data_IF_610794819181
#
_entry.id   IF_610794819181
#
_cell.length_a   1.000
_cell.length_b   1.000
_cell.length_c   1.000
_cell.angle_alpha   90.00
_cell.angle_beta   90.00
_cell.angle_gamma   90.00
#
_symmetry.space_group_name_H-M   'P 1'
#
loop_
_entity.id
_entity.type
_entity.pdbx_description
1 polymer ?
#
# COMPACT_ATOMS: atom_id res chain seq x y z
N UNK A 1 -15.98 5.25 4.57
CA UNK A 1 -14.66 4.91 3.73
C UNK A 1 -14.93 4.07 3.29
N UNK A 2 -15.30 3.52 2.11
CA UNK A 2 -14.71 1.99 1.33
C UNK A 2 -13.23 0.88 1.85
N UNK A 3 -12.38 2.44 1.38
CA UNK A 3 -11.16 1.80 2.02
C UNK A 3 -10.80 0.89 3.10
N UNK A 4 -11.35 1.44 4.01
CA UNK A 4 -11.71 0.86 5.65
C UNK A 4 -11.81 -0.46 5.94
N UNK A 5 -12.75 -0.69 5.08
CA UNK A 5 -13.26 -2.32 5.07
C UNK A 5 -12.47 -3.35 3.89
N UNK A 6 -11.43 -2.84 3.05
CA UNK A 6 -10.82 -3.16 1.93
C UNK A 6 -9.70 -4.33 2.61
N UNK A 7 -9.23 -5.44 1.20
CA UNK A 7 -7.84 -5.73 1.60
C UNK A 7 -7.20 -5.14 0.43
N UNK A 8 -6.16 -4.58 0.34
CA UNK A 8 -5.86 -3.94 -1.10
C UNK A 8 -4.40 -4.89 -1.68
N UNK A 9 -4.85 -5.19 -2.63
CA UNK A 9 -3.62 -5.84 -3.77
C UNK A 9 -2.59 -5.20 -4.53
N UNK A 10 -1.15 -5.34 -4.80
CA UNK A 10 -0.53 -4.08 -4.88
C UNK A 10 0.12 -5.03 -6.22
N UNK A 11 -0.04 -4.11 -7.26
CA UNK A 11 0.57 -4.26 -8.91
C UNK A 11 1.97 -3.41 -8.81
N UNK A 12 2.61 -3.83 -9.38
CA UNK A 12 3.77 -2.81 -10.36
C UNK A 12 3.58 -3.40 -11.64
N UNK A 13 3.24 -2.67 -12.52
CA UNK A 13 2.31 -2.86 -13.52
C UNK A 13 3.72 -2.90 -14.92
N UNK A 14 4.57 -2.26 -14.79
CA UNK A 14 5.74 -2.30 -15.57
C UNK A 14 7.06 -4.07 -15.39
N UNK A 15 6.99 -4.49 -13.92
CA UNK A 15 7.75 -5.32 -14.00
C UNK A 15 6.39 -6.79 -14.00
N UNK A 16 5.15 -6.54 -13.28
CA UNK A 16 4.32 -7.43 -13.29
C UNK A 16 3.86 -7.85 -14.84
N UNK A 17 3.68 -7.38 -15.62
CA UNK A 17 3.56 -7.59 -17.25
C UNK A 17 4.89 -7.65 -17.90
N UNK A 18 5.93 -7.91 -17.67
CA UNK A 18 6.98 -8.28 -17.88
C UNK A 18 7.55 -7.00 -19.50
N UNK A 19 7.11 -5.82 -18.99
CA UNK A 19 7.50 -5.12 -20.03
C UNK A 19 9.10 -4.60 -19.67
N UNK A 20 9.78 -3.94 -21.10
CA UNK A 20 11.15 -3.48 -21.03
C UNK A 20 11.21 -2.57 -19.86
N UNK A 21 12.26 -2.74 -19.43
CA UNK A 21 12.88 -1.51 -18.13
C UNK A 21 13.29 -0.38 -19.04
N UNK A 22 13.73 0.09 -19.78
CA UNK A 22 13.91 1.04 -20.77
C UNK A 22 12.74 1.34 -21.87
N UNK A 23 11.75 2.65 -21.66
CA UNK A 23 11.19 2.64 -22.70
C UNK A 23 11.51 2.87 -24.34
N UNK A 24 11.00 1.46 -25.22
CA UNK A 24 11.69 1.35 -26.33
C UNK A 24 10.35 2.04 -27.75
N UNK A 25 9.14 2.54 -26.90
CA UNK A 25 8.76 3.40 -27.86
C UNK A 25 7.80 2.21 -28.60
N UNK A 26 7.54 1.44 -28.13
CA UNK A 26 6.81 0.04 -28.83
C UNK A 26 5.30 0.18 -28.47
N UNK A 27 4.03 -0.05 -28.44
CA UNK A 27 2.92 0.03 -28.00
C UNK A 27 2.62 -1.62 -28.38
N UNK A 28 2.27 -2.36 -27.00
CA UNK A 28 2.18 -3.80 -26.42
C UNK A 28 1.08 -3.67 -25.52
N UNK A 29 -0.09 -4.22 -25.81
CA UNK A 29 -1.15 -4.39 -24.52
C UNK A 29 -1.17 -4.94 -23.40
N UNK A 30 0.48 -5.52 -22.62
CA UNK A 30 1.07 -6.00 -21.76
C UNK A 30 -0.39 -6.20 -20.40
N UNK A 31 -0.54 -4.37 -20.38
CA UNK A 31 -1.39 -4.55 -18.63
C UNK A 31 -2.91 -5.36 -19.10
N UNK A 32 -3.43 -5.79 -19.95
CA UNK A 32 -4.42 -6.31 -20.13
C UNK A 32 -3.90 -8.21 -19.28
N UNK A 33 -2.76 -8.29 -19.35
CA UNK A 33 -2.60 -9.73 -18.22
C UNK A 33 -3.43 -9.34 -16.83
N UNK A 34 -3.48 -8.41 -16.45
CA UNK A 34 -4.20 -7.98 -15.21
C UNK A 34 -5.27 -8.50 -15.28
N UNK A 35 -6.22 -8.70 -16.03
CA UNK A 35 -7.25 -8.70 -16.54
C UNK A 35 -7.41 -10.63 -15.97
N UNK A 36 -6.73 -11.10 -16.81
CA UNK A 36 -6.55 -12.75 -16.30
C UNK A 36 -6.64 -12.67 -14.64
N UNK A 37 -6.31 -11.94 -14.08
CA UNK A 37 -5.71 -12.09 -12.62
C UNK A 37 -6.95 -11.59 -11.57
N UNK A 38 -7.79 -11.53 -12.18
CA UNK A 38 -8.80 -10.71 -11.27
C UNK A 38 -9.96 -11.39 -10.50
N UNK A 39 -10.26 -12.66 -11.01
CA UNK A 39 -10.49 -13.80 -10.56
C UNK A 39 -9.57 -14.25 -9.21
N UNK A 40 -8.35 -14.91 -9.38
CA UNK A 40 -7.67 -14.78 -8.32
C UNK A 40 -7.26 -13.40 -7.15
N UNK A 41 -6.95 -12.30 -7.46
CA UNK A 41 -7.55 -11.07 -6.18
C UNK A 41 -8.29 -11.18 -5.63
N UNK A 42 -9.61 -11.11 -6.60
CA UNK A 42 -11.14 -11.68 -5.88
C UNK A 42 -11.14 -12.62 -5.02
N UNK A 43 -10.81 -13.95 -5.28
CA UNK A 43 -10.86 -14.85 -4.74
C UNK A 43 -10.05 -14.77 -3.49
N UNK A 44 -8.47 -14.49 -3.45
CA UNK A 44 -7.84 -14.06 -2.44
C UNK A 44 -8.73 -13.36 -1.07
N UNK A 45 -9.66 -12.59 -1.15
CA UNK A 45 -10.63 -11.88 -0.46
C UNK A 45 -9.92 -10.00 -0.61
N UNK A 46 -8.89 -10.01 -1.62
CA UNK A 46 -8.64 -8.66 -2.32
C UNK A 46 -10.06 -7.77 -2.81
N UNK A 47 -10.26 -6.75 -2.41
CA UNK A 47 -11.73 -5.94 -3.34
C UNK A 47 -10.62 -4.44 -3.59
N UNK A 48 -9.84 -4.01 -3.70
CA UNK A 48 -8.83 -3.07 -3.80
C UNK A 48 -7.81 -3.64 -4.51
N UNK A 49 -7.51 -2.92 -5.87
CA UNK A 49 -6.05 -2.97 -6.68
C UNK A 49 -5.34 -1.53 -6.17
N UNK A 50 -3.90 -1.48 -5.53
CA UNK A 50 -3.36 -0.35 -5.89
C UNK A 50 -2.04 -0.41 -7.20
N UNK A 51 -2.52 0.26 -8.06
CA UNK A 51 -1.58 0.30 -9.28
C UNK A 51 0.02 0.90 -8.78
N UNK A 52 0.84 0.76 -8.71
CA UNK A 52 2.06 1.59 -9.29
C UNK A 52 1.82 2.10 -10.77
N UNK A 53 3.20 3.58 -10.72
CA UNK A 53 2.51 4.09 -12.09
C UNK A 53 2.69 3.29 -13.37
N UNK A 54 1.40 3.98 -13.91
CA UNK A 54 1.22 3.25 -14.91
C UNK A 54 1.39 4.10 -16.18
N UNK A 55 1.57 5.63 -15.92
CA UNK A 55 1.61 5.99 -17.19
C UNK A 55 2.88 6.03 -17.68
N UNK A 56 2.62 6.92 -19.33
CA UNK A 56 4.40 6.83 -20.12
C UNK A 56 5.30 7.31 -19.02
N UNK A 57 6.42 6.93 -19.51
CA UNK A 57 7.72 7.51 -18.25
C UNK A 57 9.20 7.18 -19.28
N UNK A 58 9.86 7.53 -18.90
CA UNK A 58 11.31 7.27 -19.22
C UNK A 58 11.91 5.71 -18.68
N UNK A 59 11.52 5.01 -17.95
CA UNK A 59 12.36 3.42 -17.09
C UNK A 59 11.11 3.06 -16.27
N UNK A 60 11.18 3.73 -15.16
CA UNK A 60 10.61 2.62 -13.90
C UNK A 60 9.38 3.36 -13.63
N UNK A 61 8.22 3.96 -14.36
CA UNK A 61 7.56 4.81 -14.08
C UNK A 61 7.47 6.19 -13.41
N UNK A 62 8.20 6.11 -12.65
CA UNK A 62 7.89 7.28 -11.52
C UNK A 62 8.76 8.60 -12.08
N UNK A 63 9.32 8.18 -13.69
CA UNK A 63 10.01 9.50 -14.06
C UNK A 63 9.16 9.88 -15.50
N UNK A 64 7.80 10.07 -15.11
CA UNK A 64 6.75 10.25 -15.64
C UNK A 64 6.85 11.29 -17.29
N UNK A 65 6.60 11.06 -18.15
CA UNK A 65 6.51 11.85 -19.46
C UNK A 65 5.43 12.65 -19.66
N UNK A 66 4.45 11.85 -19.86
CA UNK A 66 2.81 12.18 -20.14
C UNK A 66 1.92 11.23 -19.21
N UNK A 67 1.11 12.52 -18.43
CA UNK A 67 0.25 12.00 -17.34
C UNK A 67 -1.13 11.30 -18.19
N UNK A 68 -1.62 11.46 -18.98
CA UNK A 68 -2.43 11.93 -20.26
C UNK A 68 -2.97 10.24 -20.62
N UNK A 69 -1.82 9.79 -21.26
CA UNK A 69 -1.35 8.31 -21.33
C UNK A 69 -0.49 7.48 -20.68
N UNK A 70 -1.12 6.09 -20.94
CA UNK A 70 -0.84 4.91 -20.82
C UNK A 70 0.62 4.64 -21.39
N UNK A 71 1.56 4.19 -20.39
CA UNK A 71 2.62 3.80 -20.87
C UNK A 71 2.84 2.74 -22.05
N UNK A 72 3.26 3.22 -22.87
CA UNK A 72 3.36 2.31 -24.17
C UNK A 72 3.78 0.97 -24.08
N UNK A 73 4.38 0.43 -23.37
CA UNK A 73 5.12 -0.54 -23.18
C UNK A 73 4.15 -1.62 -22.43
N UNK A 74 3.11 -0.78 -21.68
CA UNK A 74 1.83 -1.65 -20.91
C UNK A 74 0.33 -1.79 -21.97
N UNK A 75 0.72 -0.56 -22.56
CA UNK A 75 -0.77 -0.73 -24.01
C UNK A 75 -1.10 0.67 -24.20
N UNK A 76 -2.47 1.11 -24.25
CA UNK A 76 -3.38 2.19 -24.49
C UNK A 76 -4.15 2.83 -23.51
N UNK A 77 -4.57 3.73 -23.36
CA UNK A 77 -5.77 4.29 -22.28
C UNK A 77 -6.63 3.23 -22.91
N UNK A 78 -7.70 3.03 -23.24
CA UNK A 78 -8.94 2.09 -23.92
C UNK A 78 -7.97 0.01 -23.55
N UNK A 79 -6.90 0.26 -23.56
CA UNK A 79 -6.21 -1.46 -22.76
C UNK A 79 -6.21 -0.74 -21.45
N UNK A 80 -5.90 -0.21 -20.81
CA UNK A 80 -6.16 0.02 -19.39
C UNK A 80 -8.05 0.48 -18.96
N UNK A 81 -9.04 0.74 -19.30
CA UNK A 81 -9.66 0.78 -19.05
C UNK A 81 -10.55 -0.36 -19.22
N UNK A 82 -10.27 -1.06 -20.27
CA UNK A 82 -10.74 -2.69 -20.27
C UNK A 82 -10.12 -3.32 -18.60
N UNK A 83 -9.12 -3.18 -18.68
CA UNK A 83 -8.63 -3.63 -17.41
C UNK A 83 -9.38 -3.23 -16.12
N UNK A 84 -9.61 -1.72 -16.03
CA UNK A 84 -10.18 -1.14 -14.62
C UNK A 84 -11.87 -1.72 -14.85
N UNK A 85 -12.56 -2.06 -16.14
CA UNK A 85 -13.88 -2.39 -16.43
C UNK A 85 -13.82 -3.88 -15.52
N UNK A 86 -13.12 -4.93 -15.93
CA UNK A 86 -13.26 -6.49 -15.27
C UNK A 86 -12.79 -6.26 -14.07
N UNK A 87 -11.89 -5.16 -13.64
CA UNK A 87 -11.62 -5.16 -12.27
C UNK A 87 -13.02 -4.82 -11.01
N UNK A 88 -13.84 -3.78 -11.84
CA UNK A 88 -14.66 -3.55 -11.23
C UNK A 88 -15.87 -4.21 -11.41
N UNK A 89 -16.06 -5.42 -12.18
CA UNK A 89 -16.57 -6.37 -12.26
C UNK A 89 -16.91 -7.55 -11.75
N UNK A 90 -15.83 -7.70 -11.02
CA UNK A 90 -15.20 -9.03 -9.96
C UNK A 90 -15.17 -8.31 -8.67
N UNK A 91 -15.87 -6.79 -8.70
CA UNK A 91 -16.17 -5.84 -7.48
C UNK A 91 -14.74 -5.23 -6.89
N UNK A 92 -14.02 -5.38 -7.38
CA UNK A 92 -12.38 -4.88 -7.26
C UNK A 92 -12.43 -3.10 -7.47
N UNK A 93 -11.72 -2.34 -6.45
CA UNK A 93 -11.45 -1.05 -6.46
C UNK A 93 -10.38 -1.01 -7.01
N UNK A 94 -10.00 0.14 -8.00
CA UNK A 94 -8.84 0.70 -8.55
C UNK A 94 -8.17 1.77 -7.91
N UNK A 95 -7.22 2.22 -7.50
CA UNK A 95 -6.27 2.74 -6.97
C UNK A 95 -4.65 3.26 -8.13
N UNK A 96 -4.87 4.33 -8.58
CA UNK A 96 -3.62 4.58 -9.40
C UNK A 96 -2.76 5.53 -8.26
N UNK A 97 -1.12 5.21 -8.60
CA UNK A 97 -0.11 6.42 -8.19
C UNK A 97 -0.16 7.18 -8.78
N UNK A 98 0.05 8.62 -7.54
CA UNK A 98 -0.33 9.93 -8.38
C UNK A 98 1.47 10.18 -8.07
N UNK A 99 2.34 10.37 -9.12
CA UNK A 99 3.22 10.59 -9.14
C UNK A 99 3.32 12.35 -9.25
N UNK A 100 3.15 13.34 -8.54
CA UNK A 100 3.17 14.73 -8.69
C UNK A 100 4.30 15.51 -8.03
N UNK A 101 5.34 14.90 -7.10
CA UNK A 101 6.41 15.44 -6.79
C UNK A 101 7.32 15.83 -7.72
N UNK A 102 7.50 14.83 -8.76
CA UNK A 102 8.56 15.38 -9.59
C UNK A 102 7.63 14.74 -10.93
N UNK A 103 8.43 14.62 -12.14
CA UNK A 103 8.60 13.92 -13.66
C UNK A 103 10.15 13.66 -13.46
N UNK A 104 9.69 12.62 -15.37
CA UNK A 104 11.06 12.49 -15.84
C UNK A 104 11.80 13.62 -16.57
N UNK A 105 13.01 13.30 -16.99
CA UNK A 105 13.59 14.42 -18.18
C UNK A 105 12.42 14.74 -19.32
N UNK A 106 11.85 13.49 -19.99
CA UNK A 106 11.06 13.48 -20.93
C UNK A 106 9.87 14.10 -20.79
N UNK A 107 9.55 14.81 -19.68
CA UNK A 107 8.27 15.50 -19.47
C UNK A 107 8.29 16.79 -20.35
N UNK A 108 6.85 16.57 -21.01
CA UNK A 108 7.20 17.36 -21.78
C UNK A 108 7.07 18.57 -22.02
N UNK A 109 6.05 19.32 -20.43
CA UNK A 109 6.96 21.00 -20.55
C UNK A 109 8.47 21.09 -20.19
N UNK A 110 8.98 19.88 -19.53
CA UNK A 110 10.51 19.89 -19.32
C UNK A 110 11.24 20.05 -20.51
N UNK A 111 10.70 19.53 -21.65
CA UNK A 111 11.62 19.65 -22.54
C UNK A 111 11.67 20.98 -23.43
N UNK A 112 10.45 21.41 -23.72
CA UNK A 112 10.04 22.80 -23.79
C UNK A 112 11.15 23.65 -22.93
N UNK A 113 11.35 23.40 -21.95
CA UNK A 113 12.49 24.17 -20.61
C UNK A 113 13.54 23.87 -21.39
N UNK A 114 14.24 23.25 -21.59
CA UNK A 114 15.34 22.36 -22.02
C UNK A 114 15.97 22.94 -23.73
N UNK A 115 14.92 22.94 -24.40
CA UNK A 115 15.06 23.62 -25.88
C UNK A 115 15.07 25.85 -25.66
N UNK A 116 14.00 26.32 -25.03
CA UNK A 116 13.70 27.62 -25.06
C UNK A 116 14.04 27.95 -23.85
N UNK A 117 14.54 27.49 -22.75
CA UNK A 117 15.34 28.16 -21.71
C UNK A 117 14.41 28.96 -21.04
N UNK A 118 15.19 30.38 -20.79
CA UNK A 118 14.74 31.57 -20.54
C UNK A 118 13.01 31.72 -21.33
N UNK A 119 12.71 31.46 -22.44
CA UNK A 119 11.66 31.88 -23.55
C UNK A 119 10.76 31.19 -22.77
N UNK A 120 10.65 29.71 -22.54
CA UNK A 120 9.72 29.15 -22.22
C UNK A 120 8.70 29.14 -21.26
N UNK A 121 7.44 29.15 -21.52
CA UNK A 121 6.31 29.44 -20.93
C UNK A 121 6.10 28.64 -20.01
N UNK A 122 6.99 27.27 -19.68
CA UNK A 122 6.88 26.38 -18.52
C UNK A 122 7.92 26.75 -17.81
N UNK A 123 8.92 27.46 -17.69
CA UNK A 123 10.09 27.50 -17.10
C UNK A 123 9.90 27.44 -15.46
N UNK A 124 8.45 28.10 -15.03
CA UNK A 124 8.28 27.99 -13.61
C UNK A 124 7.08 27.12 -12.96
N UNK A 125 6.71 26.08 -13.70
CA UNK A 125 6.41 25.06 -13.22
C UNK A 125 7.78 23.91 -12.81
N UNK A 126 9.01 24.27 -12.70
CA UNK A 126 9.96 24.03 -12.21
C UNK A 126 10.75 24.81 -11.09
N UNK A 127 11.27 24.09 -9.86
CA UNK A 127 12.27 24.85 -9.37
C UNK A 127 13.52 25.14 -10.42
N UNK A 128 13.53 26.26 -11.28
CA UNK A 128 14.95 26.35 -11.93
C UNK A 128 16.18 27.69 -11.88
N UNK A 129 17.00 27.89 -11.58
CA UNK A 129 18.14 28.86 -11.66
C UNK A 129 19.02 28.64 -12.89
N UNK A 130 18.80 30.15 -13.39
CA UNK A 130 19.62 30.08 -15.19
C UNK A 130 20.86 30.52 -14.81
N UNK A 131 21.23 30.96 -13.67
CA UNK A 131 22.69 31.17 -12.81
C UNK A 131 24.06 30.03 -12.41
N UNK A 132 22.71 28.54 -12.46
CA UNK A 132 23.81 27.48 -12.68
C UNK A 132 23.55 26.66 -13.40
N UNK A 133 23.81 25.17 -13.57
CA UNK A 133 24.28 24.13 -14.53
C UNK A 133 23.81 22.80 -13.66
N UNK A 134 22.94 21.80 -14.60
CA UNK A 134 22.94 20.93 -14.01
C UNK A 134 23.87 19.70 -14.49
N UNK A 135 23.73 18.76 -13.69
CA UNK A 135 24.84 17.14 -14.24
C UNK A 135 24.81 16.63 -15.69
N UNK A 136 23.69 17.43 -16.19
CA UNK A 136 23.13 16.91 -17.44
C UNK A 136 23.79 18.05 -18.49
N UNK A 137 24.36 19.25 -17.65
CA UNK A 137 25.01 20.27 -18.98
C UNK A 137 23.85 21.12 -19.73
N UNK A 138 22.60 21.21 -18.87
CA UNK A 138 21.51 21.86 -19.75
C UNK A 138 21.39 23.43 -19.61
N UNK A 139 22.83 23.89 -19.06
CA UNK A 139 22.60 25.39 -19.18
C UNK A 139 21.88 26.13 -18.24
N UNK A 140 21.51 25.60 -17.03
CA UNK A 140 20.44 25.77 -16.24
C UNK A 140 20.53 24.94 -15.07
N UNK A 141 20.18 25.31 -13.88
CA UNK A 141 20.32 24.28 -12.74
C UNK A 141 18.73 24.11 -12.57
N UNK A 142 18.28 23.02 -11.79
CA UNK A 142 17.26 22.27 -11.75
C UNK A 142 17.01 21.72 -10.12
N UNK A 143 15.74 21.43 -9.44
CA UNK A 143 16.03 21.17 -7.93
C UNK A 143 14.87 19.95 -8.71
N UNK A 144 16.03 18.36 -8.26
CA UNK A 144 15.35 17.24 -8.65
C UNK A 144 14.63 16.82 -7.26
N UNK A 145 14.43 15.35 -7.12
CA UNK A 145 13.56 14.84 -5.62
C UNK A 145 15.24 14.23 -5.22
N UNK A 146 15.56 15.19 -3.86
CA UNK A 146 16.54 14.83 -3.00
C UNK A 146 17.70 14.10 -4.03
N UNK A 147 18.01 15.33 -4.74
CA UNK A 147 19.17 15.19 -5.41
C UNK A 147 19.11 14.66 -6.11
N UNK A 148 18.34 13.93 -6.93
CA UNK A 148 18.15 13.00 -8.31
C UNK A 148 17.73 14.17 -9.12
N UNK A 149 18.77 14.05 -10.35
CA UNK A 149 18.42 15.01 -11.35
C UNK A 149 17.49 14.91 -12.62
N UNK A 150 17.57 13.01 -12.65
CA UNK A 150 16.67 12.45 -13.40
C UNK A 150 15.04 12.93 -13.20
N UNK A 151 14.76 13.11 -11.58
CA UNK A 151 13.62 13.46 -11.31
C UNK A 151 13.51 14.87 -10.96
N UNK A 152 12.62 15.42 -11.86
CA UNK A 152 12.70 16.76 -11.93
C UNK A 152 11.24 17.57 -11.23
N UNK A 153 11.55 17.97 -10.06
CA UNK A 153 10.73 18.84 -9.09
C UNK A 153 9.61 19.31 -9.59
N UNK A 154 8.43 19.24 -9.52
CA UNK A 154 7.28 20.08 -10.07
C UNK A 154 6.89 21.33 -8.73
N UNK A 155 6.65 22.33 -9.59
CA UNK A 155 6.45 23.94 -8.57
C UNK A 155 5.02 23.54 -8.11
N UNK A 156 4.64 22.72 -7.11
CA UNK A 156 3.33 22.42 -6.99
C UNK A 156 2.22 23.53 -6.22
N UNK A 157 2.82 24.81 -6.16
CA UNK A 157 2.26 26.24 -5.67
C UNK A 157 2.04 26.53 -7.32
N UNK A 158 2.59 25.96 -8.19
CA UNK A 158 2.04 27.28 -9.93
C UNK A 158 0.39 26.93 -10.08
N UNK A 159 -0.09 27.55 -10.26
CA UNK A 159 -1.73 26.94 -10.30
C UNK A 159 -1.95 26.27 -11.82
N UNK A 160 -1.15 26.61 -12.83
CA UNK A 160 -1.07 25.78 -13.94
C UNK A 160 -0.84 24.24 -14.06
N UNK A 161 0.68 24.01 -12.88
CA UNK A 161 0.68 22.78 -12.49
C UNK A 161 -0.30 21.85 -11.62
N UNK A 162 -0.91 22.23 -10.86
CA UNK A 162 -2.32 21.80 -10.40
C UNK A 162 -3.38 21.81 -11.50
N UNK A 163 -3.57 22.88 -12.14
CA UNK A 163 -4.81 22.66 -13.00
C UNK A 163 -4.41 21.23 -14.36
N UNK A 164 -3.22 21.47 -14.02
CA UNK A 164 -2.94 20.27 -15.25
C UNK A 164 -2.78 19.51 -14.72
N UNK A 165 -2.67 18.63 -13.31
CA UNK A 165 -2.74 17.72 -12.40
C UNK A 165 -3.99 17.06 -12.42
N UNK A 166 -4.79 18.19 -11.96
CA UNK A 166 -6.15 17.39 -11.79
C UNK A 166 -6.99 17.67 -12.77
N UNK A 167 -7.11 18.09 -13.84
CA UNK A 167 -7.50 17.66 -15.22
C UNK A 167 -6.90 16.55 -15.98
N UNK A 168 -5.87 15.91 -15.40
CA UNK A 168 -5.19 14.57 -16.01
C UNK A 168 -6.17 13.43 -14.78
N UNK A 169 -6.21 14.40 -13.80
CA UNK A 169 -7.21 13.03 -12.55
C UNK A 169 -8.86 12.81 -12.91
N UNK A 170 -8.86 14.05 -13.81
CA UNK A 170 -10.31 14.17 -14.11
C UNK A 170 -10.48 13.46 -14.99
N UNK A 171 -9.19 13.21 -16.20
CA UNK A 171 -9.04 12.41 -17.27
C UNK A 171 -9.38 10.61 -17.18
N UNK A 172 -8.53 10.32 -15.83
CA UNK A 172 -8.45 9.16 -14.89
C UNK A 172 -9.42 8.55 -14.29
N UNK A 173 -10.27 9.64 -13.64
CA UNK A 173 -11.57 8.95 -13.18
C UNK A 173 -12.55 9.02 -14.46
N UNK A 174 -13.14 9.44 -15.54
CA UNK A 174 -13.97 10.08 -16.76
C UNK A 174 -13.63 8.27 -17.67
N UNK A 175 -12.08 8.33 -17.68
CA UNK A 175 -12.35 7.18 -18.52
C UNK A 175 -11.83 5.53 -17.94
N UNK A 176 -11.16 5.61 -16.97
CA UNK A 176 -10.41 4.48 -16.18
C UNK A 176 -11.57 4.13 -14.97
N UNK A 177 -12.61 4.61 -14.59
CA UNK A 177 -13.05 4.85 -13.21
C UNK A 177 -12.87 4.75 -12.13
N UNK A 178 -11.39 5.31 -12.11
CA UNK A 178 -10.96 4.83 -10.57
C UNK A 178 -11.25 5.91 -9.27
N UNK A 179 -11.23 5.00 -8.31
CA UNK A 179 -11.62 5.05 -7.18
C UNK A 179 -10.76 5.35 -6.04
N UNK A 180 -9.45 6.08 -6.74
CA UNK A 180 -8.66 6.68 -5.24
C UNK A 180 -7.10 7.07 -5.68
N UNK A 181 -6.22 7.55 -4.99
CA UNK A 181 -4.98 7.76 -5.36
C UNK A 181 -4.09 7.80 -4.39
N UNK A 182 -2.94 6.55 -4.67
CA UNK A 182 -1.98 6.59 -3.66
C UNK A 182 -1.05 7.90 -4.09
N UNK A 183 -0.14 8.95 -3.07
CA UNK A 183 0.40 9.93 -3.31
C UNK A 183 2.20 9.36 -3.29
N UNK A 184 2.70 9.03 -4.46
CA UNK A 184 4.16 8.94 -4.28
C UNK A 184 5.09 10.09 -3.52
N UNK A 185 5.78 9.72 -2.73
CA UNK A 185 6.54 10.46 -1.61
C UNK A 185 5.64 11.47 -1.10
N UNK A 186 4.64 11.90 -0.68
CA UNK A 186 3.42 12.48 0.16
C UNK A 186 4.02 13.22 1.40
N UNK A 187 5.35 12.87 1.66
CA UNK A 187 5.74 13.89 3.04
C UNK A 187 6.84 14.85 2.29
N UNK A 188 6.77 14.61 0.85
CA UNK A 188 7.76 15.92 -0.33
C UNK A 188 6.54 17.02 -0.54
N UNK A 189 5.29 16.42 -0.56
CA UNK A 189 4.51 17.15 -1.13
C UNK A 189 3.79 18.45 -0.24
N UNK A 190 3.63 19.77 -1.31
CA UNK A 190 3.27 20.58 -0.36
C UNK A 190 1.92 20.47 0.02
N UNK A 191 1.78 21.08 1.36
CA UNK A 191 0.12 20.80 1.96
C UNK A 191 -0.37 21.20 1.65
N UNK A 192 -0.61 22.22 1.19
CA UNK A 192 -1.24 23.09 0.84
C UNK A 192 -2.15 23.26 -0.57
N UNK A 193 -1.37 22.39 -1.45
CA UNK A 193 -1.44 21.23 -2.45
C UNK A 193 -2.54 20.13 -2.37
N UNK A 194 -1.90 19.46 -1.30
CA UNK A 194 -2.68 18.16 -0.89
C UNK A 194 -4.21 18.45 -0.43
N UNK A 195 -4.36 19.68 0.39
CA UNK A 195 -5.77 20.44 0.69
C UNK A 195 -6.78 20.93 -0.35
N UNK A 196 -5.90 21.34 -1.67
CA UNK A 196 -5.99 21.62 -2.82
C UNK A 196 -6.60 20.23 -3.38
N UNK A 197 -6.12 19.03 -3.64
CA UNK A 197 -6.15 17.57 -4.13
C UNK A 197 -7.19 17.32 -3.43
N UNK A 198 -7.45 17.22 -2.31
CA UNK A 198 -8.27 16.51 -1.51
C UNK A 198 -9.60 16.87 -1.84
N UNK A 199 -9.59 18.36 -1.94
CA UNK A 199 -10.70 18.98 -2.39
C UNK A 199 -11.89 18.84 -3.20
N UNK A 200 -10.66 18.62 -4.51
CA UNK A 200 -11.06 18.56 -6.29
C UNK A 200 -11.37 17.21 -6.32
N UNK A 201 -10.65 16.44 -5.36
CA UNK A 201 -10.85 14.50 -5.60
C UNK A 201 -12.50 14.76 -4.54
N UNK A 202 -12.69 15.01 -4.11
CA UNK A 202 -14.43 15.24 -3.49
C UNK A 202 -15.68 15.81 -3.78
N UNK A 203 -14.62 16.60 -5.11
CA UNK A 203 -15.83 17.35 -6.21
C UNK A 203 -15.52 15.90 -7.10
N UNK A 204 -14.97 14.85 -7.24
CA UNK A 204 -15.38 14.37 -8.10
C UNK A 204 -15.70 12.64 -7.76
N UNK A 205 -16.11 12.81 -6.64
CA UNK A 205 -16.47 11.77 -6.12
C UNK A 205 -16.54 11.37 -4.57
N UNK A 206 -17.25 11.45 -3.46
CA UNK A 206 -17.49 11.75 -2.18
C UNK A 206 -16.72 10.60 -1.54
N UNK A 207 -16.69 9.82 -1.90
CA UNK A 207 -15.92 8.50 -1.39
C UNK A 207 -14.89 8.21 -2.06
N UNK A 208 -14.01 8.84 -3.12
CA UNK A 208 -12.36 8.89 -3.75
C UNK A 208 -11.26 8.98 -2.32
N UNK A 209 -10.75 7.78 -2.97
CA UNK A 209 -9.95 7.43 -1.38
C UNK A 209 -8.57 8.28 -1.89
N UNK A 210 -8.10 8.81 -0.87
CA UNK A 210 -6.32 9.14 -1.12
C UNK A 210 -5.54 9.01 0.08
N UNK A 211 -4.65 7.70 0.08
CA UNK A 211 -3.45 7.26 1.17
C UNK A 211 -2.04 8.29 0.22
N UNK A 212 -1.39 8.79 1.12
CA UNK A 212 0.03 8.78 1.21
C UNK A 212 1.18 7.95 1.62
N UNK A 213 2.31 8.17 0.16
CA UNK A 213 3.66 7.70 0.79
C UNK A 213 4.12 8.52 2.36
N UNK A 214 4.14 7.66 3.06
CA UNK A 214 4.48 8.44 4.47
C UNK A 214 5.97 7.43 4.76
N UNK A 215 7.22 7.63 4.70
CA UNK A 215 8.20 6.31 4.97
C UNK A 215 8.56 6.86 6.96
N UNK A 216 8.41 8.01 7.35
CA UNK A 216 8.53 8.23 8.49
C UNK A 216 7.91 9.51 9.27
N UNK A 217 8.02 10.02 10.53
CA UNK A 217 7.84 11.41 11.20
C UNK A 217 6.24 11.52 11.42
N UNK A 218 5.58 12.10 12.00
CA UNK A 218 4.21 12.51 12.65
C UNK A 218 3.26 12.22 11.31
N UNK A 219 2.36 11.28 11.21
CA UNK A 219 1.38 10.55 10.07
C UNK A 219 0.08 11.95 10.03
N UNK A 220 -0.04 12.52 11.50
CA UNK A 220 -1.66 13.48 11.57
C UNK A 220 -1.06 14.57 11.37
N UNK A 221 -0.05 15.13 10.46
CA UNK A 221 0.43 16.34 9.83
C UNK A 221 -0.18 15.75 7.95
N UNK A 222 -0.54 14.62 7.78
CA UNK A 222 -0.95 14.31 6.47
C UNK A 222 -2.14 13.57 6.56
N UNK A 223 -2.63 13.00 7.25
CA UNK A 223 -3.83 12.43 7.00
C UNK A 223 -4.72 12.84 8.55
N UNK A 224 -5.86 13.37 8.19
CA UNK A 224 -7.32 14.12 8.46
C UNK A 224 -8.04 14.54 7.96
N UNK A 225 -8.83 15.74 8.34
CA UNK A 225 -9.71 16.41 7.70
C UNK A 225 -9.09 17.38 6.53
N UNK A 226 -9.93 17.19 5.52
CA UNK A 226 -9.44 18.29 4.39
C UNK A 226 -8.23 17.62 4.15
N UNK A 227 -7.44 16.51 4.35
CA UNK A 227 -6.21 16.29 3.70
C UNK A 227 -6.43 14.76 3.29
N UNK A 228 -5.01 13.63 3.58
CA UNK A 228 -5.25 11.94 3.10
C UNK A 228 -6.15 11.84 4.07
N UNK A 229 -6.85 10.56 4.04
CA UNK A 229 -7.27 9.76 4.62
C UNK A 229 -6.76 8.48 4.95
N UNK A 230 -5.49 8.05 4.70
CA UNK A 230 -4.42 7.19 4.74
C UNK A 230 -2.98 7.66 4.31
N UNK A 231 -2.34 7.21 5.28
CA UNK A 231 -0.68 6.90 4.96
C UNK A 231 -0.04 5.58 4.68
N UNK A 232 0.82 5.13 4.66
CA UNK A 232 1.69 3.80 4.48
C UNK A 232 1.85 3.44 6.04
N UNK A 233 2.05 2.67 7.01
CA UNK A 233 2.49 2.34 7.63
C UNK A 233 3.76 1.52 7.96
N UNK A 234 5.08 2.45 7.18
CA UNK A 234 6.04 2.07 7.33
C UNK A 234 6.88 1.45 8.66
N UNK A 235 6.51 2.42 10.16
CA UNK A 235 6.79 2.01 11.19
C UNK A 235 6.39 0.60 11.55
N UNK A 236 4.87 -0.31 11.06
CA UNK A 236 5.00 -1.16 11.58
C UNK A 236 5.27 -2.09 10.78
N UNK A 237 5.39 -1.98 9.54
CA UNK A 237 5.91 -2.79 8.64
C UNK A 237 7.58 -3.43 9.42
N UNK A 238 8.47 -2.26 9.61
CA UNK A 238 9.68 -3.04 10.74
C UNK A 238 9.48 -3.73 11.46
N UNK A 239 8.34 -2.94 12.27
CA UNK A 239 7.92 -3.79 13.53
C UNK A 239 7.69 -4.99 13.57
N UNK A 240 6.97 -5.19 12.32
CA UNK A 240 6.45 -6.99 11.74
C UNK A 240 7.79 -7.53 11.45
N UNK A 241 8.50 -7.43 10.84
CA UNK A 241 9.84 -8.43 10.22
C UNK A 241 10.54 -8.10 11.53
N UNK A 242 10.87 -7.23 11.87
CA UNK A 242 12.28 -7.01 13.24
C UNK A 242 11.38 -7.95 14.42
N UNK A 243 10.30 -8.09 14.91
CA UNK A 243 9.89 -8.57 15.77
C UNK A 243 9.73 -10.49 15.26
N UNK A 244 9.51 -10.81 14.29
CA UNK A 244 9.81 -11.88 13.68
C UNK A 244 10.83 -12.57 13.79
N UNK A 245 11.97 -11.68 13.23
CA UNK A 245 13.33 -12.04 13.59
C UNK A 245 14.28 -12.38 14.37
N UNK A 246 13.82 -11.50 15.51
CA UNK A 246 14.74 -11.14 16.99
C UNK A 246 13.56 -12.33 17.93
N UNK A 247 12.46 -12.61 17.49
CA UNK A 247 11.33 -13.04 18.17
C UNK A 247 11.14 -12.56 19.50
N UNK A 248 10.96 -11.08 19.34
CA UNK A 248 10.53 -10.08 20.13
C UNK A 248 9.37 -9.27 19.73
N UNK A 249 8.03 -10.23 20.01
CA UNK A 249 7.20 -9.70 19.56
C UNK A 249 6.34 -8.22 20.56
N UNK A 250 7.36 -7.78 21.11
CA UNK A 250 7.74 -6.18 22.40
C UNK A 250 7.64 -5.16 21.33
N UNK A 251 8.60 -5.51 20.41
CA UNK A 251 8.66 -4.46 19.25
C UNK A 251 7.32 -4.18 18.18
N UNK A 252 6.72 -4.66 17.62
CA UNK A 252 5.17 -4.69 17.04
C UNK A 252 4.21 -4.51 18.13
N UNK A 253 4.16 -5.01 19.10
CA UNK A 253 3.22 -4.45 20.15
C UNK A 253 3.20 -3.29 20.64
N UNK A 254 4.78 -2.47 21.23
CA UNK A 254 5.26 -1.26 21.47
C UNK A 254 4.66 -0.21 20.32
N UNK A 255 4.76 -0.57 19.06
CA UNK A 255 4.15 0.18 17.97
C UNK A 255 2.56 0.55 18.06
N UNK A 256 2.53 -0.88 17.92
CA UNK A 256 0.72 -0.83 17.66
C UNK A 256 -0.05 0.44 19.08
N UNK A 257 0.47 -0.12 20.08
CA UNK A 257 0.18 0.53 21.66
C UNK A 257 0.21 1.91 21.46
N UNK A 258 1.04 2.32 20.73
CA UNK A 258 1.87 3.86 20.55
C UNK A 258 0.88 4.50 19.44
N UNK A 259 0.28 3.78 18.61
CA UNK A 259 -0.46 4.35 17.31
C UNK A 259 -1.82 4.30 17.74
N UNK A 260 -2.27 2.99 18.10
CA UNK A 260 -3.46 2.99 17.99
C UNK A 260 -4.12 2.67 19.96
N UNK A 261 -3.51 2.02 20.60
CA UNK A 261 -3.84 1.59 22.37
C UNK A 261 -4.62 2.48 22.45
N UNK A 262 -5.23 2.28 24.18
CA UNK A 262 -6.42 2.37 24.68
C UNK A 262 -5.93 3.98 25.15
N UNK A 263 -4.75 4.26 25.76
CA UNK A 263 -4.91 5.76 26.10
C UNK A 263 -4.88 7.27 25.52
N UNK A 264 -4.86 8.17 25.96
CA UNK A 264 -5.32 9.30 25.29
C UNK A 264 -4.08 9.73 24.56
N UNK A 265 -2.51 9.47 24.87
CA UNK A 265 -1.49 10.01 24.29
C UNK A 265 -1.46 9.18 23.24
N UNK A 266 -2.45 8.41 22.60
CA UNK A 266 -2.16 7.69 21.76
C UNK A 266 -2.09 8.13 20.15
N UNK A 267 -1.51 8.24 19.55
CA UNK A 267 -1.09 9.20 18.31
C UNK A 267 -2.11 8.75 17.21
N UNK A 268 -2.65 7.54 16.41
CA UNK A 268 -3.09 7.36 15.26
C UNK A 268 -4.60 6.94 15.60
N UNK A 269 -5.17 7.18 17.23
CA UNK A 269 -6.48 6.73 17.29
C UNK A 269 -7.44 6.77 16.20
N UNK A 270 -8.18 5.76 15.78
CA UNK A 270 -9.56 5.76 14.60
C UNK A 270 -9.00 6.27 13.33
N UNK A 271 -7.76 6.00 13.29
CA UNK A 271 -7.19 6.34 11.53
C UNK A 271 -6.96 4.94 11.44
N UNK A 272 -6.93 4.78 9.97
CA UNK A 272 -7.13 3.76 8.90
C UNK A 272 -5.49 3.78 7.90
N UNK A 273 -4.24 3.24 8.23
CA UNK A 273 -3.26 3.42 8.06
C UNK A 273 -3.15 2.03 6.57
N UNK A 274 -3.00 2.27 5.58
CA UNK A 274 -2.34 1.20 5.05
C UNK A 274 -1.31 0.31 4.88
N UNK A 275 -1.24 -0.96 5.55
CA UNK A 275 -0.72 -1.24 6.32
C UNK A 275 0.11 -2.83 5.38
N UNK A 276 1.02 -3.20 5.46
CA UNK A 276 1.75 -4.01 4.73
C UNK A 276 3.45 -4.84 5.58
N UNK A 277 3.37 -6.02 4.89
CA UNK A 277 4.81 -6.72 5.04
C UNK A 277 5.45 -7.21 4.45
N UNK A 278 5.56 -6.14 2.94
CA UNK A 278 6.21 -6.12 1.84
C UNK A 278 5.52 -5.09 0.66
N UNK A 279 6.48 -4.74 -0.61
CA UNK A 279 6.04 -4.15 -1.51
C UNK A 279 7.16 -3.83 -2.50
N UNK A 280 7.24 -3.22 -3.40
CA UNK A 280 7.87 -2.67 -4.57
C UNK A 280 9.19 -2.16 -4.59
N UNK A 281 9.12 -1.69 -3.42
CA UNK A 281 10.81 -0.67 -3.03
C UNK A 281 11.90 -1.60 -1.80
N UNK A 282 10.94 -2.95 -0.84
CA UNK A 282 11.29 -3.12 -0.13
C UNK A 282 11.70 -4.87 -0.17
N UNK A 283 12.62 -5.27 0.26
CA UNK A 283 13.06 -6.84 0.46
C UNK A 283 11.59 -7.56 0.87
N UNK A 284 11.15 -8.58 -0.17
CA UNK A 284 10.37 -9.16 -0.40
C UNK A 284 9.84 -10.12 0.96
N UNK A 285 9.23 -10.11 1.96
CA UNK A 285 8.35 -10.78 3.05
C UNK A 285 9.24 -12.33 3.13
N UNK A 286 9.40 -12.85 2.19
CA UNK A 286 9.63 -14.79 2.09
C UNK A 286 11.49 -14.43 2.50
N UNK A 287 11.86 -13.36 1.75
CA UNK A 287 13.38 -13.29 1.82
C UNK A 287 14.00 -12.70 3.28
N UNK A 288 13.55 -11.71 3.67
CA UNK A 288 13.12 -10.97 4.56
C UNK A 288 13.42 -12.20 6.07
N UNK A 289 12.53 -12.58 5.95
CA UNK A 289 12.31 -13.53 7.62
C UNK A 289 12.98 -14.87 7.52
N UNK A 290 13.66 -14.72 8.98
CA UNK A 290 14.92 -15.61 8.98
C UNK A 290 14.56 -17.07 9.26
N UNK A 291 12.74 -17.48 9.51
CA UNK A 291 12.55 -18.56 10.20
C UNK A 291 11.06 -18.40 9.07
N UNK A 292 10.70 -19.69 7.89
CA UNK A 292 10.03 -19.53 7.13
C UNK A 292 9.27 -19.84 7.73
N UNK A 293 8.62 -20.61 8.69
CA UNK A 293 7.35 -20.66 9.92
C UNK A 293 6.87 -19.66 10.45
N UNK A 294 7.57 -18.48 10.62
CA UNK A 294 6.89 -17.06 10.83
C UNK A 294 6.01 -16.56 9.74
N UNK A 295 6.25 -17.52 8.28
CA UNK A 295 5.95 -16.68 7.32
C UNK A 295 4.25 -16.23 6.89
N UNK A 296 3.29 -17.52 7.50
CA UNK A 296 1.58 -17.24 7.61
C UNK A 296 1.61 -16.49 8.99
N UNK A 297 2.49 -16.35 10.07
CA UNK A 297 1.80 -15.56 10.96
C UNK A 297 2.27 -13.77 11.14
N UNK A 298 3.49 -13.41 10.56
CA UNK A 298 3.50 -12.06 9.52
C UNK A 298 2.35 -11.93 9.37
N UNK A 299 1.17 -12.30 8.41
CA UNK A 299 0.27 -12.30 7.79
C UNK A 299 -0.70 -12.11 8.89
N UNK A 300 -0.99 -12.55 9.77
CA UNK A 300 -1.99 -12.81 11.01
C UNK A 300 -1.72 -11.62 11.59
N UNK A 301 -0.42 -11.34 11.90
CA UNK A 301 -0.54 -9.89 12.56
C UNK A 301 -0.61 -8.93 11.55
N UNK A 302 -0.43 -8.57 10.45
CA UNK A 302 -0.55 -7.89 9.02
C UNK A 302 -2.92 -7.82 9.35
N UNK A 303 -3.07 -8.82 9.61
CA UNK A 303 -4.52 -8.84 8.97
C UNK A 303 -5.36 -8.75 10.65
N UNK A 304 -4.74 -9.35 11.67
CA UNK A 304 -5.08 -9.14 12.71
C UNK A 304 -5.03 -7.32 13.72
N UNK A 305 -4.37 -6.99 13.33
CA UNK A 305 -3.74 -5.32 14.12
C UNK A 305 -4.81 -4.10 13.12
N UNK A 306 -4.76 -2.87 13.92
CA UNK A 306 -5.91 -1.94 12.60
C UNK A 306 -4.90 -1.68 11.54
N UNK A 307 -5.63 -0.96 11.07
CA UNK A 307 -5.19 -0.18 9.47
C UNK A 307 -5.83 -0.90 8.55
N UNK A 308 -5.44 -0.95 7.03
CA UNK A 308 -5.98 -1.41 5.73
C UNK A 308 -4.55 -2.42 5.39
N UNK A 309 -5.11 -3.51 5.31
CA UNK A 309 -4.15 -4.39 4.83
C UNK A 309 -3.81 -4.41 3.21
N UNK A 310 -2.81 -4.82 2.65
CA UNK A 310 -2.06 -4.86 1.41
C UNK A 310 -1.19 -5.91 1.40
N UNK A 311 -1.37 -6.33 0.16
CA UNK A 311 -0.70 -7.44 -0.31
C UNK A 311 0.01 -7.19 -1.26
N UNK A 312 1.56 -7.46 -1.95
CA UNK A 312 2.18 -7.14 -2.80
C UNK A 312 2.23 -8.72 -3.63
N UNK A 313 1.85 -8.47 -5.33
CA UNK A 313 1.79 -9.01 -6.13
C UNK A 313 2.84 -10.70 -5.48
N UNK A 314 2.50 -11.64 -5.62
CA UNK A 314 3.50 -12.63 -5.73
C UNK A 314 4.21 -13.18 -4.14
N UNK A 315 3.87 -11.95 -3.25
CA UNK A 315 4.19 -12.38 -1.50
C UNK A 315 3.01 -13.65 -0.71
N UNK A 316 1.69 -13.76 -1.59
CA UNK A 316 0.71 -14.50 -1.09
C UNK A 316 0.74 -15.76 -1.37
N UNK A 317 2.29 -16.31 -1.88
CA UNK A 317 3.09 -17.52 -2.43
C UNK A 317 4.29 -18.00 -1.69
N UNK A 318 4.39 -17.01 -1.54
CA UNK A 318 5.96 -16.50 -1.02
C UNK A 318 7.02 -16.27 -1.86
N UNK A 319 6.40 -15.45 -2.96
CA UNK A 319 7.83 -15.45 -3.76
C UNK A 319 9.14 -14.39 -3.35
N UNK A 320 10.50 -14.83 -3.63
CA UNK A 320 11.11 -13.98 -3.25
C UNK A 320 11.97 -12.79 -3.34
N UNK A 321 12.99 -12.06 -3.45
CA UNK A 321 13.48 -10.88 -3.72
C UNK A 321 14.06 -10.20 -2.74
N UNK A 322 15.49 -9.68 -2.76
CA UNK A 322 16.25 -8.76 -1.98
C UNK A 322 16.54 -7.45 -2.48
N UNK A 323 16.11 -6.77 -1.19
CA UNK A 323 16.42 -5.18 -1.96
C UNK A 323 17.80 -5.21 -2.81
N UNK A 324 19.29 -5.73 -2.25
CA UNK A 324 20.37 -6.04 -2.72
C UNK A 324 20.65 -6.15 -3.90
N UNK A 325 19.77 -6.76 -4.80
CA UNK A 325 19.86 -7.33 -5.32
C UNK A 325 19.34 -6.47 -6.93
N UNK A 326 19.15 -5.05 -6.39
CA UNK A 326 18.35 -4.42 -7.31
C UNK A 326 16.52 -4.41 -7.10
N UNK A 327 16.45 -3.25 -8.00
CA UNK A 327 14.82 -3.22 -8.08
C UNK A 327 14.09 -4.30 -8.71
N UNK A 328 15.03 -4.95 -9.90
CA UNK A 328 14.03 -5.70 -10.90
C UNK A 328 13.90 -6.90 -10.07
N UNK A 329 14.28 -7.73 -8.70
CA UNK A 329 14.51 -8.81 -8.24
C UNK A 329 13.55 -8.28 -7.48
N UNK A 330 12.76 -7.52 -6.85
CA UNK A 330 11.57 -6.96 -6.33
C UNK A 330 10.73 -6.92 -6.85
N UNK A 331 10.67 -6.88 -8.30
CA UNK A 331 9.27 -6.73 -9.38
C UNK A 331 9.47 -7.85 -10.28
N UNK A 332 9.03 -9.00 -10.51
CA UNK A 332 9.38 -9.97 -11.34
C UNK A 332 7.75 -10.19 -11.68
N UNK A 333 7.89 -10.48 -13.39
CA UNK A 333 6.85 -11.29 -13.83
C UNK A 333 6.60 -12.52 -13.34
N UNK A 334 5.07 -13.11 -13.32
CA UNK A 334 4.89 -14.08 -13.27
C UNK A 334 3.97 -14.76 -14.44
N UNK A 335 4.03 -15.68 -14.93
CA UNK A 335 3.15 -16.29 -15.92
C UNK A 335 1.51 -15.93 -15.80
N UNK A 336 1.65 -16.73 -14.24
CA UNK A 336 -0.10 -17.32 -13.64
C UNK A 336 0.21 -17.21 -11.92
N UNK A 337 -0.67 -17.02 -11.07
CA UNK A 337 -0.57 -17.22 -9.66
C UNK A 337 -0.51 -18.58 -9.42
N UNK A 338 0.20 -18.84 -8.08
CA UNK A 338 0.53 -19.93 -7.84
C UNK A 338 0.00 -20.08 -6.33
N UNK A 339 -0.80 -20.99 -6.78
CA UNK A 339 -1.86 -21.58 -5.19
C UNK A 339 -1.54 -22.77 -3.98
N UNK A 340 -0.63 -22.25 -3.16
CA UNK A 340 -0.49 -23.05 -2.04
C UNK A 340 -0.99 -22.88 -0.90
N UNK A 341 -0.32 -23.67 0.11
CA UNK A 341 -0.74 -23.76 2.01
C UNK A 341 -0.81 -22.21 2.21
N UNK A 342 0.10 -21.35 2.12
CA UNK A 342 0.24 -19.86 2.09
C UNK A 342 -0.84 -19.42 1.67
N UNK A 343 -1.06 -19.47 0.43
CA UNK A 343 -2.02 -18.55 -0.30
C UNK A 343 -3.49 -19.08 0.66
N UNK A 344 -3.56 -20.37 0.66
CA UNK A 344 -4.90 -20.37 1.31
C UNK A 344 -5.51 -20.07 2.58
N UNK A 345 -3.87 -20.00 3.71
CA UNK A 345 -4.13 -19.13 4.77
C UNK A 345 -4.18 -17.91 4.57
N UNK A 346 -3.59 -16.79 3.63
CA UNK A 346 -3.71 -15.48 3.34
C UNK A 346 -5.08 -15.28 2.78
N UNK A 347 -5.47 -16.07 2.07
CA UNK A 347 -7.29 -16.17 1.61
C UNK A 347 -8.20 -16.16 3.13
N UNK A 348 -8.07 -17.21 3.73
CA UNK A 348 -9.19 -17.53 5.48
C UNK A 348 -8.84 -15.85 5.85
N UNK A 349 -7.44 -15.43 6.48
CA UNK A 349 -7.39 -13.83 6.94
C UNK A 349 -7.71 -13.07 6.14
N UNK A 350 -7.69 -12.83 5.14
CA UNK A 350 -7.98 -11.51 4.09
C UNK A 350 -9.86 -11.33 4.11
N UNK A 351 -10.50 -12.43 3.87
CA UNK A 351 -11.75 -13.01 3.82
C UNK A 351 -12.19 -12.69 5.93
N UNK A 352 -11.67 -12.97 6.58
CA UNK A 352 -11.86 -12.79 8.46
C UNK A 352 -11.93 -11.42 8.52
N UNK A 353 -11.10 -10.96 7.99
CA UNK A 353 -10.57 -9.00 8.27
C UNK A 353 -11.82 -8.60 7.54
N UNK A 354 -11.78 -8.65 6.56
CA UNK A 354 -13.30 -7.73 5.38
C UNK A 354 -14.28 -8.21 6.08
N UNK A 355 -15.20 -9.33 6.70
CA UNK A 355 -16.29 -9.34 7.46
C UNK A 355 -16.21 -9.22 8.33
N UNK A 356 -15.20 -8.77 9.05
CA UNK A 356 -15.28 -8.39 10.92
C UNK A 356 -15.11 -7.02 10.69
N UNK A 357 -16.07 -6.19 11.46
CA UNK A 357 -16.35 -4.94 11.73
C UNK A 357 -15.35 -4.80 13.26
N UNK A 358 -14.73 -5.41 13.90
CA UNK A 358 -13.77 -5.77 15.11
C UNK A 358 -12.49 -5.52 14.27
N UNK A 359 -12.52 -6.18 12.90
CA UNK A 359 -11.04 -5.82 12.43
C UNK A 359 -10.96 -4.95 11.71
N UNK A 360 -11.60 -4.19 10.88
CA UNK A 360 -11.89 -3.18 10.10
C UNK A 360 -12.06 -1.75 11.37
N UNK A 361 -12.59 -1.76 12.14
CA UNK A 361 -12.73 -0.64 13.58
C UNK A 361 -12.63 -0.44 14.83
N UNK A 362 -12.60 -1.76 15.08
CA UNK A 362 -12.42 -1.99 16.42
C UNK A 362 -10.92 -1.49 17.41
N UNK A 363 -11.01 -0.94 18.12
CA UNK A 363 -9.75 -0.73 19.00
C UNK A 363 -8.64 -1.28 18.97
N UNK A 364 -7.55 -1.50 19.91
CA UNK A 364 -6.75 -2.30 19.93
C UNK A 364 -6.21 -2.20 21.79
N UNK A 365 -6.25 -3.10 22.16
CA UNK A 365 -5.90 -3.49 23.18
C UNK A 365 -5.20 -4.57 23.73
N UNK A 366 -3.83 -4.59 24.26
CA UNK A 366 -3.19 -5.73 24.71
C UNK A 366 -3.75 -6.71 25.76
N UNK A 367 -3.68 -8.01 25.92
CA UNK A 367 -4.00 -8.53 27.05
C UNK A 367 -2.59 -9.97 27.49
N UNK A 368 -2.44 -10.31 26.43
CA UNK A 368 -1.15 -11.56 26.53
C UNK A 368 -0.16 -10.95 25.75
N UNK A 369 1.50 -10.67 26.37
CA UNK A 369 2.25 -10.59 25.53
C UNK A 369 3.71 -10.86 26.48
N UNK A 370 3.98 -12.09 25.50
CA UNK A 370 5.43 -12.43 25.71
C UNK A 370 6.57 -12.23 24.51
N UNK A 371 7.67 -12.43 24.60
CA UNK A 371 8.64 -12.52 23.41
C UNK A 371 7.86 -13.21 22.23
N UNK A 372 7.22 -14.40 22.07
CA UNK A 372 7.22 -15.15 21.52
C UNK A 372 5.22 -15.63 21.57
N UNK A 373 4.61 -15.18 22.22
CA UNK A 373 2.93 -14.78 21.93
C UNK A 373 3.25 -13.77 21.84
N UNK A 374 1.73 -13.29 21.63
CA UNK A 374 1.03 -12.00 21.68
C UNK A 374 -1.04 -12.85 21.58
N UNK A 375 -2.02 -12.24 22.57
CA UNK A 375 -2.92 -11.70 21.92
C UNK A 375 -3.23 -10.96 22.20
N UNK A 376 -4.09 -9.91 21.18
CA UNK A 376 -5.17 -8.47 21.80
C UNK A 376 -6.34 -8.70 21.27
N UNK A 377 -7.02 -7.66 21.94
CA UNK A 377 -8.43 -7.36 21.19
C UNK A 377 -8.56 -6.48 20.38
N UNK A 378 -9.67 -6.64 19.25
CA UNK A 378 -10.15 -5.86 18.58
C UNK A 378 -11.38 -5.76 19.12
N UNK A 379 -12.18 -4.25 19.31
CA UNK A 379 -13.39 -4.09 19.51
C UNK A 379 -14.42 -3.34 19.33
N UNK A 380 -15.63 -3.34 18.86
CA UNK A 380 -16.38 -1.84 18.25
C UNK A 380 -17.81 -2.36 18.55
N UNK A 381 -18.71 -1.31 18.18
CA UNK A 381 -20.00 -1.64 18.95
C UNK A 381 -20.91 -3.17 17.94
N UNK A 382 -20.90 -4.20 18.97
CA UNK A 382 -21.70 -5.32 18.79
C UNK A 382 -20.46 -6.36 18.23
N UNK A 383 -19.06 -5.79 18.14
CA UNK A 383 -18.63 -7.00 17.53
C UNK A 383 -17.11 -7.08 18.26
N UNK A 384 -16.27 -7.98 19.44
CA UNK A 384 -15.08 -8.39 19.66
C UNK A 384 -14.52 -9.40 18.53
N UNK A 385 -13.12 -9.35 18.45
CA UNK A 385 -12.30 -10.81 18.15
C UNK A 385 -10.73 -10.15 18.61
N UNK A 386 -10.63 -11.66 19.12
CA UNK A 386 -9.22 -11.51 20.11
C UNK A 386 -8.33 -12.63 18.99
N UNK A 387 -7.49 -11.47 19.08
CA UNK A 387 -6.48 -12.20 17.87
C UNK A 387 -5.00 -12.85 18.75
N UNK A 388 -5.08 -13.78 18.54
CA UNK A 388 -3.65 -14.69 19.29
C UNK A 388 -2.83 -15.32 18.16
N UNK A 389 -1.27 -15.03 18.54
CA UNK A 389 -0.65 -15.34 17.66
C UNK A 389 0.73 -16.30 18.52
N UNK A 390 1.08 -17.31 18.23
CA UNK A 390 2.44 -18.42 18.76
C UNK A 390 3.30 -18.27 17.86
N UNK A 391 4.54 -17.68 17.66
CA UNK A 391 5.11 -17.96 17.07
C UNK A 391 6.73 -18.48 17.55
N UNK A 392 6.00 -19.11 18.35
CA UNK A 392 7.23 -20.34 19.10
C UNK A 392 7.05 -21.59 18.14
N UNK A 393 8.08 -22.25 18.29
CA UNK A 393 7.91 -24.15 17.87
C UNK A 393 7.59 -25.43 18.91
N UNK A 394 6.75 -24.26 20.04
CA UNK A 394 6.49 -24.96 21.63
C UNK A 394 4.91 -24.63 21.31
N UNK A 395 4.22 -25.24 22.02
CA UNK A 395 2.74 -24.75 22.71
C UNK A 395 2.64 -24.40 23.73
N UNK A 396 2.05 -23.08 23.90
CA UNK A 396 1.94 -22.21 24.63
C UNK A 396 0.57 -22.31 25.18
N UNK A 397 0.35 -22.74 26.94
CA UNK A 397 -1.27 -22.42 27.54
C UNK A 397 -1.15 -21.25 27.86
N UNK A 398 -1.99 -19.81 27.43
CA UNK A 398 -2.53 -18.79 27.78
C UNK A 398 -3.41 -18.87 28.84
N UNK A 399 -3.48 -17.91 29.71
CA UNK A 399 -4.45 -17.77 30.96
C UNK A 399 -4.40 -16.51 30.89
N UNK A 400 -5.87 -15.94 30.64
CA UNK A 400 -6.17 -14.55 31.04
C UNK A 400 -7.56 -14.47 30.92
N UNK A 401 -8.03 -13.22 31.12
CA UNK A 401 -9.41 -13.12 31.15
C UNK A 401 -10.30 -12.28 29.72
N UNK A 402 -10.50 -13.48 28.84
CA UNK A 402 -11.51 -13.97 27.47
C UNK A 402 -13.00 -12.82 27.33
N UNK A 403 -13.18 -12.81 28.79
CA UNK A 403 -14.55 -11.91 29.28
C UNK A 403 -15.58 -12.47 28.14
N UNK A 404 -15.54 -13.72 27.57
CA UNK A 404 -16.98 -14.59 26.81
C UNK A 404 -16.16 -16.14 27.29
N UNK A 405 -17.45 -17.02 27.54
CA UNK A 405 -17.33 -18.70 27.56
C UNK A 405 -16.27 -19.59 26.28
N UNK A 406 -17.06 -19.30 25.19
CA UNK A 406 -16.76 -19.20 23.69
C UNK A 406 -16.41 -17.97 22.61
N UNK A 407 -15.50 -18.42 21.64
CA UNK A 407 -15.78 -17.92 20.22
C UNK A 407 -15.52 -19.06 19.24
N UNK A 408 -16.13 -18.26 18.07
CA UNK A 408 -15.84 -18.85 16.52
C UNK A 408 -14.38 -18.22 16.20
N UNK A 409 -13.35 -19.10 15.65
CA UNK A 409 -11.91 -19.01 14.88
C UNK A 409 -12.69 -18.38 13.45
N UNK A 410 -12.43 -17.25 13.35
CA UNK A 410 -12.49 -16.48 12.11
C UNK A 410 -11.63 -17.06 10.83
N UNK A 411 -10.76 -17.59 11.20
CA UNK A 411 -9.36 -18.49 10.06
C UNK A 411 -10.64 -19.85 9.46
N UNK A 412 -10.83 -20.57 11.10
CA UNK A 412 -10.84 -21.99 10.86
C UNK A 412 -12.67 -22.68 10.64
N UNK A 413 -12.79 -21.68 10.84
CA UNK A 413 -14.93 -21.75 11.92
C UNK A 413 -14.96 -22.88 12.97
N UNK A 414 -13.55 -23.45 13.86
CA UNK A 414 -14.03 -23.65 14.66
C UNK A 414 -14.26 -23.38 16.24
N UNK A 415 -14.91 -23.95 16.96
CA UNK A 415 -15.27 -23.81 18.11
C UNK A 415 -14.36 -23.61 18.98
N UNK A 416 -13.99 -22.25 20.12
CA UNK A 416 -13.25 -22.24 21.26
C UNK A 416 -13.55 -22.06 22.51
N UNK A 417 -13.26 -22.68 23.35
CA UNK A 417 -13.96 -22.85 24.96
C UNK A 417 -13.04 -22.02 25.99
N UNK A 418 -12.96 -21.57 26.30
CA UNK A 418 -11.65 -20.74 27.13
C UNK A 418 -12.15 -20.86 28.52
N UNK A 419 -12.62 -21.62 29.10
CA UNK A 419 -13.15 -22.31 30.56
C UNK A 419 -11.50 -23.28 30.90
N UNK A 420 -10.69 -23.80 30.21
CA UNK A 420 -9.49 -24.08 30.77
C UNK A 420 -8.52 -23.52 30.50
N UNK A 421 -8.75 -22.14 30.28
CA UNK A 421 -7.26 -21.58 29.53
C UNK A 421 -7.54 -21.74 27.85
N UNK A 422 -6.30 -21.19 27.15
CA UNK A 422 -6.67 -21.31 25.91
C UNK A 422 -5.26 -22.23 25.15
N UNK A 423 -4.38 -22.89 24.80
CA UNK A 423 -3.14 -23.38 24.56
C UNK A 423 -3.20 -23.09 22.90
N UNK A 424 -2.31 -22.52 22.46
CA UNK A 424 -1.83 -21.44 21.23
C UNK A 424 -0.77 -23.01 21.07
N UNK A 425 -1.15 -23.59 19.22
CA UNK A 425 0.28 -24.69 19.11
C UNK A 425 1.36 -24.08 18.08
N UNK A 426 2.25 -24.64 18.45
CA UNK A 426 3.35 -24.06 17.94
C UNK A 426 3.06 -23.91 16.71
N UNK A 427 3.68 -22.33 15.95
CA UNK A 427 3.84 -21.62 14.59
C UNK A 427 1.88 -21.18 14.25
N UNK A 428 1.10 -20.98 15.33
CA UNK A 428 -0.21 -20.39 15.21
C UNK A 428 -0.76 -19.57 15.18
N UNK A 429 -2.05 -19.09 14.69
CA UNK A 429 -2.85 -17.91 15.01
C UNK A 429 -3.91 -18.43 14.82
N UNK A 430 -5.07 -17.22 15.63
CA UNK A 430 -6.88 -17.84 15.92
C UNK A 430 -6.76 -16.12 15.99
N UNK A 431 -8.35 -15.77 15.10
CA UNK A 431 -9.19 -15.18 15.13
C UNK A 431 -10.60 -15.39 15.86
N UNK A 432 -10.07 -15.33 17.17
CA UNK A 432 -11.32 -15.57 18.07
C UNK A 432 -12.88 -14.70 18.27
N UNK A 433 -13.59 -14.92 17.56
CA UNK A 433 -14.96 -13.91 17.36
C UNK A 433 -15.50 -14.59 18.69
N UNK A 434 -15.58 -13.57 19.62
CA UNK A 434 -16.53 -13.52 21.03
C UNK A 434 -18.01 -14.19 20.81
N UNK A 435 -18.73 -14.94 21.42
CA UNK A 435 -20.33 -15.51 21.59
C UNK A 435 -20.22 -14.12 22.59
N UNK A 436 -21.81 -13.32 22.09
CA UNK A 436 -22.56 -12.39 23.28
C UNK A 436 -22.59 -13.38 24.32
#
# INVERSE_FOLDING_TARGET
MWAYESVFYQIYPIGFCGAPRVNDGVTVPRIRKVSDWAEHIASLGCNAVYFSPIFESDSHGYDTRDFRRVDCRLGTNEDFAAVCKTLHEHGIRVVLDGVFNHVGRGFWAFKDVQEKKWDSPYKDWFHISFDGNSNYNDGFWYEGWEGHFELVKLNLRHPDVQHHIFECIRQWKDEFGIDGLRLDVAYCLDKDFIRALRGFCDSLSPDFFLVGELLHGDYNQFVGDGMLHSCTNYECYKGLYSSMNSCNLFEITHSLLRQFGPENWTLYKGKHLLSFVDNHDVTRVASILQNPAHLPLIYALLFGMPGIPCIYYGSEWGAEGKKQDGDDALRPSFEQPIENDLTARITAMAKAHRESRALCYGGFKQLVLTNKQCIWERETDGERVLVAVNIDEQPYHAHFDARCGRAVDLITGEMHDFGGGSELSPYSAYFWKCER
#
